data_IF_427568798544
#
_entry.id   IF_427568798544
#
_cell.length_a   1.000
_cell.length_b   1.000
_cell.length_c   1.000
_cell.angle_alpha   90.00
_cell.angle_beta   90.00
_cell.angle_gamma   90.00
#
_symmetry.space_group_name_H-M   'P 1'
#
loop_
_entity.id
_entity.type
_entity.pdbx_description
1 polymer ?
#
# COMPACT_ATOMS: atom_id res chain seq x y z
N UNK A 1 25.85 -16.24 25.58
CA UNK A 1 26.14 -16.10 23.72
C UNK A 1 24.82 -17.07 22.90
N UNK A 2 24.09 -17.51 24.06
CA UNK A 2 22.78 -18.17 23.35
C UNK A 2 21.16 -17.66 23.39
N UNK A 3 21.27 -16.53 24.33
CA UNK A 3 20.12 -15.66 24.09
C UNK A 3 19.83 -14.95 22.52
N UNK A 4 20.37 -14.38 22.14
CA UNK A 4 20.56 -13.54 21.10
C UNK A 4 20.27 -14.32 19.90
N UNK A 5 20.84 -15.16 19.55
CA UNK A 5 20.22 -16.40 18.20
C UNK A 5 19.01 -16.94 18.55
N UNK A 6 18.30 -16.86 20.00
CA UNK A 6 16.99 -17.51 20.06
C UNK A 6 15.83 -16.25 19.74
N UNK A 7 16.60 -15.06 20.09
CA UNK A 7 15.63 -13.34 19.87
C UNK A 7 15.67 -13.44 18.39
N UNK A 8 17.26 -13.82 17.54
CA UNK A 8 16.64 -13.80 16.09
C UNK A 8 16.09 -14.70 15.58
N UNK A 9 15.93 -16.29 16.12
CA UNK A 9 15.45 -17.14 15.65
C UNK A 9 13.54 -16.50 15.49
N UNK A 10 13.60 -16.17 16.97
CA UNK A 10 11.94 -16.21 17.18
C UNK A 10 11.59 -14.21 16.16
N UNK A 11 12.11 -13.98 15.93
CA UNK A 11 12.17 -12.66 14.93
C UNK A 11 12.19 -13.33 13.20
N UNK A 12 12.51 -14.44 12.90
CA UNK A 12 12.13 -15.03 11.98
C UNK A 12 11.53 -15.55 11.31
N UNK A 13 10.62 -16.30 12.67
CA UNK A 13 9.31 -16.80 12.38
C UNK A 13 8.09 -16.03 12.59
N UNK A 14 8.56 -14.89 13.10
CA UNK A 14 7.25 -13.71 12.85
C UNK A 14 7.24 -13.20 11.99
N UNK A 15 8.56 -12.81 11.34
CA UNK A 15 8.54 -12.15 9.92
C UNK A 15 8.26 -12.68 8.74
N UNK A 16 8.43 -14.03 8.61
CA UNK A 16 8.09 -15.27 7.86
C UNK A 16 6.08 -15.24 7.84
N UNK A 17 5.93 -15.46 8.92
CA UNK A 17 4.39 -14.74 9.00
C UNK A 17 3.42 -13.69 8.77
N UNK A 18 4.16 -12.87 8.72
CA UNK A 18 3.99 -11.11 8.65
C UNK A 18 4.02 -11.44 6.81
N UNK A 19 4.87 -11.61 6.74
CA UNK A 19 5.19 -11.71 4.60
C UNK A 19 4.09 -12.59 4.44
N UNK A 20 3.98 -14.02 4.62
CA UNK A 20 2.51 -14.80 4.49
C UNK A 20 1.38 -13.82 4.59
N UNK A 21 1.04 -13.24 5.64
CA UNK A 21 0.21 -12.47 6.01
C UNK A 21 -0.41 -11.24 4.65
N UNK A 22 0.78 -10.37 4.56
CA UNK A 22 0.59 -9.66 3.60
C UNK A 22 0.70 -10.26 2.00
N UNK A 23 1.36 -11.49 1.85
CA UNK A 23 0.94 -11.95 0.21
C UNK A 23 -0.29 -12.81 0.46
N UNK A 24 -0.95 -12.92 0.86
CA UNK A 24 -2.36 -13.73 1.26
C UNK A 24 -3.42 -11.60 1.22
N UNK A 25 -3.15 -11.23 2.04
CA UNK A 25 -4.00 -10.00 2.24
C UNK A 25 -3.26 -8.98 0.88
N UNK A 26 -2.53 -9.29 0.05
CA UNK A 26 -2.50 -8.66 -1.11
C UNK A 26 -3.15 -9.00 -2.50
N UNK A 27 -3.43 -10.81 -2.41
CA UNK A 27 -3.61 -11.64 -2.86
C UNK A 27 -5.50 -11.20 -2.98
N UNK A 28 -5.87 -11.27 -1.38
CA UNK A 28 -7.53 -10.85 -1.23
C UNK A 28 -8.11 -9.26 -1.71
N UNK A 29 -7.12 -8.57 -1.94
CA UNK A 29 -7.06 -7.34 -2.45
C UNK A 29 -7.15 -7.34 -3.72
N UNK A 30 -6.31 -8.30 -4.58
CA UNK A 30 -6.33 -8.13 -5.92
C UNK A 30 -7.51 -9.20 -6.09
N UNK A 31 -8.20 -10.16 -5.50
CA UNK A 31 -9.29 -10.91 -5.79
C UNK A 31 -10.79 -10.23 -5.48
N UNK A 32 -10.88 -8.78 -4.69
CA UNK A 32 -11.89 -8.02 -4.49
C UNK A 32 -12.11 -6.58 -5.57
N UNK A 33 -10.75 -6.83 -6.63
CA UNK A 33 -10.24 -5.52 -6.89
C UNK A 33 -11.10 -5.42 -8.07
N UNK A 34 -12.15 -5.82 -8.67
CA UNK A 34 -13.04 -6.03 -9.90
C UNK A 34 -14.18 -4.69 -9.70
N UNK A 35 -14.04 -3.65 -8.60
CA UNK A 35 -14.73 -3.15 -8.11
C UNK A 35 -14.33 -1.33 -7.48
N UNK A 36 -13.38 -1.34 -7.12
CA UNK A 36 -13.31 -0.30 -6.39
C UNK A 36 -11.54 -0.05 -5.88
N UNK A 37 -11.32 1.56 -6.92
CA UNK A 37 -10.17 2.08 -6.66
C UNK A 37 -9.69 1.83 -5.68
N UNK A 38 -10.36 2.38 -4.60
CA UNK A 38 -10.19 2.65 -2.81
C UNK A 38 -9.34 1.17 -2.56
N UNK A 39 -9.80 -0.24 -3.03
CA UNK A 39 -9.19 -1.40 -2.41
C UNK A 39 -7.37 -1.29 -3.06
N UNK A 40 -7.27 -0.70 -4.45
CA UNK A 40 -5.70 -0.69 -4.67
C UNK A 40 -4.73 0.18 -3.88
N UNK A 41 -5.41 1.91 -3.40
CA UNK A 41 -4.50 2.59 -2.54
C UNK A 41 -4.51 1.86 -1.32
N UNK A 42 -5.89 1.37 -0.79
CA UNK A 42 -5.05 0.53 0.77
C UNK A 42 -4.31 -0.64 0.37
N UNK A 43 -4.32 -1.29 -1.22
CA UNK A 43 -3.25 -2.13 -0.98
C UNK A 43 -1.92 -1.24 -0.63
N UNK A 44 -1.49 -0.60 -1.24
CA UNK A 44 -0.27 0.30 -1.74
C UNK A 44 0.08 0.74 -0.07
N UNK A 45 -0.76 1.54 0.79
CA UNK A 45 -0.51 1.74 2.21
C UNK A 45 -0.02 0.57 2.86
N UNK A 46 -1.09 -0.70 3.29
CA UNK A 46 -0.54 -1.25 3.94
C UNK A 46 0.72 -2.13 3.42
N UNK A 47 1.08 -1.82 1.83
CA UNK A 47 2.33 -2.62 1.69
C UNK A 47 3.66 -1.80 1.63
N UNK A 48 3.59 -0.45 1.94
CA UNK A 48 4.31 -0.02 1.94
C UNK A 48 4.86 0.54 3.71
N UNK A 49 3.96 0.42 4.26
CA UNK A 49 4.10 0.07 6.29
C UNK A 49 4.19 -0.52 6.88
N UNK A 50 4.80 -2.25 5.38
CA UNK A 50 5.31 -3.22 5.91
C UNK A 50 6.86 -2.87 5.30
N UNK A 51 6.82 -2.23 4.61
CA UNK A 51 8.32 -1.98 4.01
C UNK A 51 9.20 -1.16 5.15
N UNK A 52 7.99 -0.49 5.54
CA UNK A 52 8.75 0.68 6.59
C UNK A 52 8.55 -0.09 7.62
N UNK A 53 8.17 -0.86 8.62
CA UNK A 53 8.65 -1.55 9.39
C UNK A 53 9.30 -3.17 9.29
N UNK A 54 9.79 -3.27 8.32
CA UNK A 54 10.84 -4.34 8.11
C UNK A 54 11.94 -3.49 8.03
N UNK A 55 12.07 -1.91 7.82
CA UNK A 55 13.10 -1.32 7.84
C UNK A 55 13.64 -0.91 9.51
N UNK A 56 12.64 -0.64 10.19
CA UNK A 56 12.27 -0.69 11.31
C UNK A 56 13.07 -1.55 12.38
N UNK A 57 12.34 -2.96 11.73
CA UNK A 57 13.19 -4.11 12.69
C UNK A 57 14.79 -4.58 11.97
N UNK A 58 15.27 -4.20 11.13
CA UNK A 58 16.35 -4.22 10.59
C UNK A 58 17.48 -3.08 10.98
N UNK A 59 16.97 -1.76 10.95
CA UNK A 59 17.63 -0.99 11.20
C UNK A 59 17.42 -0.54 13.02
N UNK A 60 16.41 -1.51 13.46
CA UNK A 60 16.82 -0.50 14.84
C UNK A 60 17.28 -1.29 16.29
N UNK A 61 18.40 -1.75 15.27
CA UNK A 61 19.77 -2.07 16.24
C UNK A 61 20.82 -0.98 15.61
N UNK A 62 20.45 0.06 14.77
CA UNK A 62 21.39 1.07 13.87
C UNK A 62 21.06 2.25 14.63
N UNK A 63 20.71 2.72 15.63
CA UNK A 63 20.26 4.36 16.19
C UNK A 63 20.60 5.21 15.00
N UNK A 64 21.32 5.53 14.20
CA UNK A 64 21.55 6.26 13.42
C UNK A 64 20.65 6.39 11.97
N UNK A 65 20.00 5.26 11.90
CA UNK A 65 19.16 6.19 10.59
C UNK A 65 17.60 6.61 10.62
N UNK A 66 17.30 7.01 11.72
CA UNK A 66 15.61 7.41 12.24
C UNK A 66 15.42 8.51 11.31
N UNK A 67 16.19 9.00 11.03
CA UNK A 67 16.16 10.49 9.44
C UNK A 67 15.73 9.96 7.93
N UNK A 68 16.18 9.18 7.51
CA UNK A 68 16.01 8.34 6.35
C UNK A 68 15.13 7.48 6.45
N UNK A 69 14.35 6.72 7.84
CA UNK A 69 13.05 6.33 7.90
C UNK A 69 11.88 7.39 7.48
N UNK A 70 12.06 8.84 7.99
CA UNK A 70 11.01 9.68 8.06
C UNK A 70 10.74 10.71 6.86
N UNK A 71 12.00 10.13 6.13
CA UNK A 71 11.81 10.80 4.56
C UNK A 71 11.23 9.95 3.67
N UNK A 72 11.16 8.55 3.86
CA UNK A 72 10.90 7.85 2.97
C UNK A 72 9.18 7.55 3.34
N UNK A 73 9.07 7.67 4.75
CA UNK A 73 7.48 8.05 5.21
C UNK A 73 7.05 9.38 4.08
N UNK A 74 7.49 10.07 4.29
CA UNK A 74 6.96 11.53 3.84
C UNK A 74 7.06 10.89 2.05
N UNK A 75 7.26 10.80 1.60
CA UNK A 75 7.74 10.35 -0.12
C UNK A 75 6.42 9.34 0.10
N UNK A 76 6.27 8.15 0.60
CA UNK A 76 5.32 7.66 0.12
C UNK A 76 4.06 8.33 0.47
N UNK A 77 3.63 8.82 1.76
CA UNK A 77 2.47 9.50 1.75
C UNK A 77 1.97 10.99 0.48
N UNK A 78 3.11 11.13 0.26
CA UNK A 78 2.92 12.27 -0.54
C UNK A 78 2.91 11.25 -2.11
N UNK A 79 3.42 10.58 -2.75
CA UNK A 79 2.60 9.55 -3.56
C UNK A 79 1.23 9.26 -3.62
N UNK A 80 0.75 8.71 -2.57
CA UNK A 80 -0.56 8.20 -1.87
C UNK A 80 -1.55 9.37 -2.37
N UNK A 81 -1.29 10.78 -1.59
CA UNK A 81 -2.36 11.85 -2.31
C UNK A 81 -2.28 12.14 -3.50
N UNK A 82 -0.81 11.88 -4.13
CA UNK A 82 -1.12 12.34 -6.15
C UNK A 82 -1.92 11.31 -6.41
N UNK A 83 -1.75 9.94 -5.96
CA UNK A 83 -2.91 8.78 -6.58
C UNK A 83 -4.52 8.77 -5.99
N UNK A 84 -4.61 9.38 -4.71
CA UNK A 84 -6.27 9.72 -4.18
C UNK A 84 -6.75 10.82 -5.24
N UNK A 85 -5.73 12.11 -5.45
CA UNK A 85 -6.07 13.00 -6.18
C UNK A 85 -6.71 12.63 -7.78
N UNK A 86 -5.90 11.94 -8.21
CA UNK A 86 -5.75 11.07 -9.69
C UNK A 86 -7.17 10.41 -9.83
N UNK A 87 -7.25 9.80 -8.71
CA UNK A 87 -8.20 8.73 -8.43
C UNK A 87 -9.94 9.63 -8.23
N UNK A 88 -9.53 10.57 -7.96
CA UNK A 88 -10.96 11.83 -7.73
C UNK A 88 -11.51 11.95 -8.92
N UNK A 89 -9.92 12.57 -9.77
CA UNK A 89 -10.21 13.02 -11.19
C UNK A 89 -10.84 11.98 -12.12
N UNK A 90 -10.43 11.05 -12.01
CA UNK A 90 -10.76 9.69 -13.12
C UNK A 90 -12.35 9.30 -12.68
N UNK A 91 -12.46 9.52 -11.14
CA UNK A 91 -13.97 8.85 -11.08
C UNK A 91 -14.75 10.09 -11.54
N UNK A 92 -14.50 11.30 -11.60
CA UNK A 92 -14.97 12.72 -11.69
C UNK A 92 -14.94 12.52 -13.63
N UNK A 93 -13.99 11.92 -14.25
CA UNK A 93 -14.15 12.14 -15.85
C UNK A 93 -15.21 10.60 -15.93
N UNK A 94 -14.87 9.62 -15.69
CA UNK A 94 -15.53 8.42 -15.72
C UNK A 94 -17.43 8.60 -15.48
N UNK A 95 -17.42 9.08 -14.57
CA UNK A 95 -18.60 9.98 -14.16
C UNK A 95 -19.40 10.82 -15.41
N UNK A 96 -18.15 11.75 -15.60
CA UNK A 96 -18.99 12.55 -16.78
C UNK A 96 -19.45 12.35 -18.03
N UNK A 97 -18.47 11.42 -18.41
CA UNK A 97 -18.44 10.55 -19.74
C UNK A 97 -20.02 9.51 -20.19
N UNK A 98 -20.57 9.16 -19.23
CA UNK A 98 -21.46 8.28 -18.53
C UNK A 98 -22.92 8.82 -19.04
N UNK A 99 -23.07 10.61 -19.20
CA UNK A 99 -24.38 11.27 -19.31
C UNK A 99 -24.28 11.53 -21.16
N UNK A 100 -23.05 11.26 -21.08
CA UNK A 100 -23.16 11.75 -22.96
C UNK A 100 -23.40 10.78 -24.18
N UNK A 101 -23.12 9.47 -23.96
CA UNK A 101 -23.50 8.17 -25.19
C UNK A 101 -25.34 7.97 -24.84
N UNK A 102 -25.84 8.63 -24.45
CA UNK A 102 -27.57 8.47 -24.21
C UNK A 102 -28.59 9.40 -25.05
N UNK A 103 -27.89 10.48 -25.40
CA UNK A 103 -28.84 11.77 -25.68
C UNK A 103 -28.52 11.90 -27.22
N UNK A 104 -27.71 11.40 -27.45
CA UNK A 104 -27.05 11.98 -29.09
C UNK A 104 -27.90 11.00 -30.38
N UNK A 105 -28.34 9.82 -30.25
CA UNK A 105 -29.67 9.44 -31.05
C UNK A 105 -30.98 9.24 -31.07
N UNK A 106 -31.40 10.90 -30.48
CA UNK A 106 -32.47 10.92 -30.27
C UNK A 106 -32.96 12.37 -31.52
N UNK A 107 -32.21 12.57 -32.79
CA UNK A 107 -32.07 13.65 -33.23
C UNK A 107 -31.76 13.33 -34.72
N UNK A 108 -32.27 12.55 -35.82
CA UNK A 108 -32.12 12.20 -36.50
C UNK A 108 -33.14 11.14 -37.43
#
# INVERSE_FOLDING_TARGET
MGSSKLLVNVGWCSQAMVCAIMVVLAILCILFQRHSLLSVLLGFEVFSLVLFYCFIWVFGVMQSLVGFSLVFLCLEVCVMSVCLALMVKLVSSVGSDYVGASSLTRGF
#
